data_IF_431293706497
#
_entry.id   IF_431293706497
#
_cell.length_a   1.000
_cell.length_b   1.000
_cell.length_c   1.000
_cell.angle_alpha   90.00
_cell.angle_beta   90.00
_cell.angle_gamma   90.00
#
_symmetry.space_group_name_H-M   'P 1'
#
loop_
_entity.id
_entity.type
_entity.pdbx_description
1 polymer ?
#
# COMPACT_ATOMS: atom_id res chain seq x y z
N UNK A 1 -63.43 61.71 9.53
CA UNK A 1 -62.98 60.60 9.98
C UNK A 1 -61.98 59.44 9.51
N UNK A 2 -60.82 59.32 9.41
CA UNK A 2 -59.98 57.98 8.53
C UNK A 2 -60.64 57.69 7.09
N UNK A 3 -58.89 57.65 6.33
CA UNK A 3 -58.30 57.20 6.85
C UNK A 3 -56.74 57.28 5.56
N UNK A 4 -55.52 57.41 5.63
CA UNK A 4 -54.57 58.29 5.01
C UNK A 4 -54.00 57.16 3.77
N UNK A 5 -53.67 57.20 2.40
CA UNK A 5 -52.61 56.87 1.93
C UNK A 5 -51.64 56.17 2.50
N UNK A 6 -51.65 54.11 1.99
CA UNK A 6 -50.26 53.97 2.18
C UNK A 6 -49.83 53.32 0.84
N UNK A 7 -48.69 53.68 0.76
CA UNK A 7 -47.79 53.89 -0.06
C UNK A 7 -47.12 52.91 -0.16
N UNK A 8 -46.72 51.45 -0.51
CA UNK A 8 -46.57 50.21 -0.60
C UNK A 8 -44.81 50.60 -1.57
N UNK A 9 -43.56 50.65 -0.34
CA UNK A 9 -42.25 50.81 -0.82
C UNK A 9 -42.23 49.37 -0.87
N UNK A 10 -41.89 48.36 -2.50
CA UNK A 10 -41.46 47.33 -2.35
C UNK A 10 -40.03 47.36 -2.40
N UNK A 11 -39.14 46.81 -1.46
CA UNK A 11 -37.65 47.28 -1.36
C UNK A 11 -37.17 46.00 -2.00
N UNK A 12 -36.90 45.36 -2.85
CA UNK A 12 -36.62 44.09 -3.56
C UNK A 12 -34.30 44.12 -3.21
N UNK A 13 -35.07 43.23 -2.39
CA UNK A 13 -33.49 42.67 -0.88
C UNK A 13 -32.92 42.05 -2.73
N UNK A 14 -31.86 42.22 -2.60
CA UNK A 14 -30.79 41.22 -3.87
C UNK A 14 -30.28 39.96 -3.11
N UNK A 15 -30.54 39.19 -2.97
CA UNK A 15 -29.87 38.08 -1.80
C UNK A 15 -28.47 37.64 -2.90
N UNK A 16 -27.40 38.14 -2.43
CA UNK A 16 -25.84 38.06 -3.06
C UNK A 16 -25.63 36.42 -2.51
N UNK A 17 -26.13 35.08 -3.27
CA UNK A 17 -25.57 34.43 -2.94
C UNK A 17 -24.03 34.14 -3.38
N UNK A 18 -23.38 34.04 -1.92
CA UNK A 18 -22.21 34.14 -1.97
C UNK A 18 -21.58 32.16 -2.10
N UNK A 19 -21.50 31.73 -3.85
CA UNK A 19 -21.19 30.85 -4.47
C UNK A 19 -19.51 30.77 -3.08
N UNK A 20 -19.70 30.06 -2.21
CA UNK A 20 -18.44 29.37 -1.41
C UNK A 20 -18.23 28.10 -2.35
N UNK A 21 -16.98 28.90 -3.29
CA UNK A 21 -16.18 28.03 -3.99
C UNK A 21 -15.72 27.17 -3.16
N UNK A 22 -15.70 25.51 -2.57
CA UNK A 22 -15.06 25.00 -2.24
C UNK A 22 -13.79 24.80 -3.00
N UNK A 23 -12.41 25.58 -2.19
CA UNK A 23 -10.88 25.42 -3.39
C UNK A 23 -10.47 24.09 -2.80
N UNK A 24 -10.62 23.05 -3.87
CA UNK A 24 -10.01 22.05 -4.07
C UNK A 24 -8.91 22.00 -3.44
N UNK A 25 -8.18 21.77 -2.01
CA UNK A 25 -6.64 21.49 -2.01
C UNK A 25 -6.23 20.79 -2.95
N UNK A 26 -5.20 21.18 -3.15
CA UNK A 26 -4.38 20.50 -4.61
C UNK A 26 -3.79 19.16 -3.20
N UNK A 27 -4.23 17.77 -4.12
CA UNK A 27 -3.63 16.37 -3.17
C UNK A 27 -2.60 16.78 -2.67
N UNK A 28 -1.87 16.67 -1.35
CA UNK A 28 -0.95 16.68 -0.56
C UNK A 28 -0.15 15.75 -0.68
N UNK A 29 0.83 15.49 -1.56
CA UNK A 29 1.95 14.00 -1.46
C UNK A 29 2.32 14.09 0.06
N UNK A 30 2.06 12.96 0.86
CA UNK A 30 2.57 12.32 1.60
C UNK A 30 4.11 12.15 1.68
N UNK A 31 4.95 12.36 2.67
CA UNK A 31 6.29 11.69 2.65
C UNK A 31 6.21 10.70 3.76
N UNK A 32 7.34 9.88 3.46
CA UNK A 32 7.73 8.56 4.25
C UNK A 32 8.88 8.79 4.68
N UNK A 33 9.52 8.52 5.57
CA UNK A 33 10.71 7.80 5.96
C UNK A 33 11.36 6.77 6.60
N UNK A 34 11.98 5.90 6.11
CA UNK A 34 12.55 4.40 7.17
C UNK A 34 13.82 4.34 7.14
N UNK A 35 14.42 3.77 8.07
CA UNK A 35 15.98 3.54 8.33
C UNK A 35 16.91 4.59 8.23
N UNK A 36 16.46 6.19 8.34
CA UNK A 36 17.43 6.68 8.22
C UNK A 36 18.52 6.79 8.89
N UNK A 37 18.91 6.60 9.55
CA UNK A 37 20.12 6.17 10.02
C UNK A 37 21.10 4.34 9.61
N UNK A 38 20.17 4.14 8.39
CA UNK A 38 21.11 2.98 8.01
C UNK A 38 22.75 3.38 7.13
N UNK A 39 23.37 2.68 6.86
CA UNK A 39 24.90 3.23 6.50
C UNK A 39 24.59 2.78 4.68
N UNK A 40 24.08 1.96 4.06
CA UNK A 40 24.03 2.16 2.80
C UNK A 40 23.45 3.08 2.20
N UNK A 41 23.61 3.31 0.97
CA UNK A 41 22.78 3.91 -0.32
C UNK A 41 21.56 4.45 0.19
N UNK A 42 20.46 5.61 0.04
CA UNK A 42 19.26 5.96 0.38
C UNK A 42 18.98 5.76 -1.41
N UNK A 43 17.43 5.52 -0.94
CA UNK A 43 16.67 5.56 -2.26
C UNK A 43 15.41 6.09 -2.11
N UNK A 44 14.57 6.25 -3.15
CA UNK A 44 13.10 6.82 -3.05
C UNK A 44 12.31 6.07 -3.72
N UNK A 45 11.09 5.89 -3.12
CA UNK A 45 10.02 5.53 -3.80
C UNK A 45 8.92 6.83 -4.06
N UNK A 46 8.73 6.95 -5.40
CA UNK A 46 7.70 7.67 -5.61
C UNK A 46 6.60 6.76 -6.04
N UNK A 47 5.34 7.03 -5.49
CA UNK A 47 4.39 6.43 -5.48
C UNK A 47 2.86 7.52 -6.02
N UNK A 48 2.35 7.31 -7.01
CA UNK A 48 1.11 7.38 -7.57
C UNK A 48 0.22 6.95 -7.80
N UNK A 49 -0.84 7.27 -6.74
CA UNK A 49 -2.25 6.37 -6.62
C UNK A 49 -2.98 6.23 -8.20
N UNK A 50 -3.81 4.86 -8.44
CA UNK A 50 -4.49 4.88 -9.57
C UNK A 50 -5.94 4.68 -9.23
N UNK A 51 -6.94 4.30 -9.62
CA UNK A 51 -8.30 4.89 -9.64
C UNK A 51 -8.58 3.67 -8.53
N UNK A 52 -7.90 3.27 -8.15
CA UNK A 52 -8.96 1.32 -7.57
C UNK A 52 -8.25 1.37 -6.25
N UNK A 53 -6.99 2.70 -5.96
CA UNK A 53 -6.33 2.96 -4.37
C UNK A 53 -7.17 2.67 -3.69
N UNK A 54 -7.22 2.06 -2.19
CA UNK A 54 -7.86 2.30 -1.16
C UNK A 54 -7.78 1.65 -0.04
N UNK A 55 -6.66 2.50 0.79
CA UNK A 55 -5.91 2.35 2.06
C UNK A 55 -5.04 0.39 1.67
N UNK A 56 -4.43 0.43 0.58
CA UNK A 56 -3.91 -1.19 0.26
C UNK A 56 -2.50 -1.33 1.34
N UNK A 57 -2.16 -2.16 1.93
CA UNK A 57 -1.42 -3.06 2.42
C UNK A 57 -0.11 -3.10 1.23
N UNK A 58 1.05 -2.30 1.68
CA UNK A 58 2.24 -2.93 0.71
C UNK A 58 3.72 -3.43 1.53
N UNK A 59 4.55 -3.71 0.76
CA UNK A 59 5.81 -3.67 1.37
C UNK A 59 6.57 -3.38 -0.07
N UNK A 60 8.13 -2.86 0.62
CA UNK A 60 8.96 -2.51 -0.65
C UNK A 60 10.25 -3.18 0.03
N UNK A 61 11.21 -4.18 -0.95
CA UNK A 61 12.33 -4.60 -0.13
C UNK A 61 13.88 -4.77 -1.33
N UNK A 62 14.52 -5.59 -1.19
CA UNK A 62 15.42 -5.69 -2.27
C UNK A 62 15.86 -7.36 -2.18
N UNK A 63 16.15 -7.50 -3.69
CA UNK A 63 16.83 -9.41 -3.57
C UNK A 63 17.90 -8.68 -4.03
N UNK A 64 18.80 -9.78 -4.61
CA UNK A 64 19.69 -10.29 -5.34
C UNK A 64 19.39 -10.51 -6.66
N UNK A 65 20.73 -10.50 -7.77
CA UNK A 65 19.72 -10.80 -9.07
C UNK A 65 19.47 -12.36 -9.00
N UNK A 66 19.93 -13.37 -7.72
CA UNK A 66 19.65 -14.55 -7.57
C UNK A 66 18.27 -15.22 -7.28
N UNK A 67 17.90 -13.53 -6.57
CA UNK A 67 16.03 -13.58 -6.46
C UNK A 67 16.23 -13.95 -4.71
N UNK A 68 17.33 -13.99 -4.06
CA UNK A 68 17.64 -13.85 -2.71
C UNK A 68 17.09 -12.97 -1.89
N UNK A 69 16.37 -13.08 -1.07
CA UNK A 69 16.19 -11.93 0.14
C UNK A 69 17.17 -10.80 0.60
N UNK A 70 17.50 -9.78 0.07
CA UNK A 70 18.31 -8.84 1.06
C UNK A 70 18.14 -7.91 2.31
N UNK A 71 17.10 -7.44 2.21
CA UNK A 71 16.30 -5.85 3.32
C UNK A 71 15.29 -5.39 3.07
N UNK A 72 14.07 -5.68 3.76
CA UNK A 72 12.59 -4.77 3.68
C UNK A 72 13.16 -3.75 3.98
N UNK A 73 12.67 -2.51 3.42
CA UNK A 73 13.27 -1.08 3.30
C UNK A 73 12.02 -0.76 3.71
N UNK A 74 10.23 -0.97 3.08
CA UNK A 74 9.19 -0.43 4.12
C UNK A 74 8.28 -1.63 3.82
N UNK A 75 7.64 -1.28 5.26
CA UNK A 75 6.40 -2.42 5.13
C UNK A 75 5.06 -1.09 6.04
N UNK A 76 4.17 -1.67 5.33
CA UNK A 76 2.90 -0.94 6.08
C UNK A 76 2.88 -1.23 7.50
N UNK A 77 2.59 -0.76 8.64
CA UNK A 77 3.03 -0.98 10.08
C UNK A 77 2.01 -2.43 10.44
N UNK A 78 0.90 -2.01 9.91
CA UNK A 78 -0.53 -2.89 10.33
C UNK A 78 -0.09 -4.25 9.73
N UNK A 79 0.89 -5.11 8.72
CA UNK A 79 1.18 -6.30 8.50
C UNK A 79 2.34 -6.04 9.44
N UNK A 80 3.23 -5.08 9.39
CA UNK A 80 4.69 -5.50 10.24
C UNK A 80 4.65 -6.03 11.29
N UNK A 81 3.66 -5.17 12.20
CA UNK A 81 3.11 -5.82 13.56
C UNK A 81 2.37 -6.45 13.56
N UNK A 82 1.33 -7.20 12.73
CA UNK A 82 0.20 -7.75 12.95
C UNK A 82 -1.24 -6.95 13.92
N UNK A 83 -0.87 -5.73 14.08
CA UNK A 83 -1.58 -5.58 14.99
C UNK A 83 -2.65 -4.21 13.59
N UNK A 84 -3.67 -4.51 13.33
CA UNK A 84 -4.71 -4.06 12.97
C UNK A 84 -5.35 -2.73 13.69
N UNK A 85 -6.05 -1.80 13.08
CA UNK A 85 -6.54 -0.56 14.18
C UNK A 85 -8.22 -1.15 13.82
N UNK A 86 -8.70 -2.01 13.65
CA UNK A 86 -10.37 -2.40 13.40
C UNK A 86 -10.40 -3.52 13.75
N UNK A 87 -9.06 -4.08 14.36
CA UNK A 87 -8.49 -6.13 14.77
C UNK A 87 -9.72 -6.43 16.21
N UNK A 88 -9.73 -5.39 16.97
CA UNK A 88 -10.74 -6.30 18.25
C UNK A 88 -11.80 -5.61 17.96
N UNK A 89 -12.60 -6.48 18.14
CA UNK A 89 -14.47 -5.90 17.63
C UNK A 89 -15.05 -6.09 19.49
N UNK A 90 -13.90 -7.06 20.18
CA UNK A 90 -14.82 -7.99 21.84
C UNK A 90 -15.26 -6.66 22.77
N UNK A 91 -14.87 -5.16 22.56
CA UNK A 91 -15.19 -4.05 23.45
C UNK A 91 -16.51 -3.65 23.06
N UNK A 92 -17.09 -3.90 21.87
CA UNK A 92 -18.18 -3.16 20.97
C UNK A 92 -17.35 -1.83 20.47
N UNK A 93 -16.53 -1.50 20.79
CA UNK A 93 -15.80 -0.40 19.55
C UNK A 93 -15.07 -1.04 18.63
N UNK A 94 -14.64 -0.82 17.96
CA UNK A 94 -13.47 -0.76 16.75
C UNK A 94 -12.07 -0.30 17.27
N UNK A 95 -11.29 -1.63 17.85
CA UNK A 95 -10.13 -0.68 18.81
C UNK A 95 -8.80 -2.12 17.73
N UNK A 96 -7.54 -1.63 17.98
CA UNK A 96 -6.63 -2.42 17.85
C UNK A 96 -6.14 -3.16 18.42
N UNK A 97 -5.92 -4.55 17.20
CA UNK A 97 -6.34 -6.13 17.57
C UNK A 97 -5.17 -6.93 16.65
N UNK A 98 -4.78 -7.74 16.96
CA UNK A 98 -4.07 -8.54 16.82
C UNK A 98 -4.44 -9.50 15.61
N UNK A 99 -4.59 -9.23 14.09
CA UNK A 99 -5.01 -9.90 13.08
C UNK A 99 -3.54 -10.44 12.22
N UNK A 100 -3.40 -11.78 11.62
CA UNK A 100 -2.87 -12.40 11.11
C UNK A 100 -3.39 -12.61 9.56
N UNK A 101 -2.70 -11.77 8.40
CA UNK A 101 -3.43 -12.15 7.15
C UNK A 101 -2.43 -12.56 5.93
N UNK A 102 -1.96 -13.60 6.21
CA UNK A 102 -0.89 -14.47 4.85
C UNK A 102 -1.41 -14.03 3.51
N UNK A 103 -2.43 -13.80 3.44
CA UNK A 103 -2.89 -13.62 1.64
C UNK A 103 -2.78 -12.26 1.55
N UNK A 104 -2.35 -11.47 2.51
CA UNK A 104 -1.78 -9.50 2.35
C UNK A 104 -0.93 -9.46 1.85
N UNK A 105 0.41 -10.01 1.77
CA UNK A 105 1.93 -9.82 1.39
C UNK A 105 2.75 -11.12 1.12
N UNK A 106 2.04 -12.22 0.69
CA UNK A 106 2.90 -13.61 0.84
C UNK A 106 3.74 -13.72 0.03
N UNK A 107 4.09 -13.06 -0.94
CA UNK A 107 5.34 -13.14 -2.03
C UNK A 107 6.64 -12.88 -1.07
N UNK A 108 6.43 -11.68 -0.23
CA UNK A 108 7.67 -11.21 0.13
C UNK A 108 7.98 -11.81 1.39
N UNK A 109 6.39 -11.98 2.16
CA UNK A 109 6.49 -12.66 3.63
C UNK A 109 7.38 -14.28 2.99
N UNK A 110 7.30 -14.84 2.50
CA UNK A 110 7.61 -16.15 2.34
C UNK A 110 9.49 -15.86 1.32
N UNK A 111 9.69 -14.74 1.30
CA UNK A 111 11.02 -14.39 0.20
C UNK A 111 12.14 -13.88 1.20
N UNK A 112 11.64 -13.28 2.98
CA UNK A 112 11.93 -12.78 3.70
C UNK A 112 12.21 -14.39 4.34
N UNK A 113 11.65 -15.59 4.28
CA UNK A 113 11.63 -16.83 4.83
C UNK A 113 11.76 -17.29 6.78
N UNK A 114 11.23 -15.70 7.23
CA UNK A 114 11.34 -16.09 8.46
C UNK A 114 9.37 -17.22 8.70
N UNK A 115 10.03 -18.17 9.58
CA UNK A 115 8.87 -19.22 9.62
C UNK A 115 8.11 -19.02 11.08
N UNK A 116 7.10 -18.45 11.69
CA UNK A 116 6.75 -18.38 12.52
C UNK A 116 5.85 -19.69 13.64
N UNK A 117 6.11 -19.72 14.65
CA UNK A 117 5.26 -21.03 15.25
C UNK A 117 4.20 -22.10 14.76
N UNK A 118 2.68 -20.86 14.24
CA UNK A 118 1.88 -21.57 13.54
C UNK A 118 2.14 -21.95 12.42
N UNK A 119 3.51 -21.78 11.97
CA UNK A 119 3.78 -21.67 10.40
C UNK A 119 3.27 -20.98 9.43
N UNK A 120 2.58 -19.47 9.57
CA UNK A 120 3.25 -18.26 8.82
C UNK A 120 4.30 -17.94 8.39
N UNK A 121 4.76 -17.20 7.65
CA UNK A 121 5.72 -16.12 7.09
C UNK A 121 5.25 -14.68 7.35
N UNK A 122 4.07 -14.14 7.65
CA UNK A 122 3.89 -12.90 7.92
C UNK A 122 4.14 -12.68 9.35
N UNK A 123 5.20 -11.55 9.91
CA UNK A 123 5.19 -11.06 11.26
C UNK A 123 4.30 -11.58 12.22
N UNK A 124 4.28 -11.85 13.56
CA UNK A 124 3.25 -11.51 14.61
C UNK A 124 3.85 -10.70 15.53
N UNK A 125 2.87 -10.20 16.70
CA UNK A 125 3.44 -9.54 17.29
C UNK A 125 4.38 -10.14 18.22
N UNK A 126 4.40 -11.15 18.49
CA UNK A 126 6.13 -11.78 19.19
C UNK A 126 7.21 -11.45 18.12
N UNK A 127 6.97 -11.19 17.37
CA UNK A 127 8.16 -11.11 16.28
C UNK A 127 7.94 -10.13 15.06
N UNK A 128 7.48 -9.03 15.58
CA UNK A 128 7.22 -8.17 14.73
C UNK A 128 8.39 -7.31 13.73
N UNK A 129 7.74 -7.09 12.53
CA UNK A 129 8.91 -5.80 12.25
C UNK A 129 9.32 -4.91 12.86
N UNK A 130 10.98 -4.46 12.69
CA UNK A 130 11.54 -3.25 13.53
C UNK A 130 10.74 -2.12 13.47
N UNK A 131 10.45 -1.00 13.76
CA UNK A 131 9.71 -0.28 13.77
C UNK A 131 10.49 1.26 12.84
N UNK A 132 11.86 0.92 12.37
CA UNK A 132 12.58 1.70 11.61
C UNK A 132 12.51 1.32 9.74
N UNK A 133 11.54 0.51 10.21
CA UNK A 133 10.91 -0.45 8.56
C UNK A 133 9.72 -0.18 8.57
N UNK A 134 8.52 0.52 9.25
CA UNK A 134 7.29 0.26 9.18
C UNK A 134 6.97 1.49 9.46
N UNK A 135 5.54 1.68 8.62
CA UNK A 135 5.24 3.33 8.89
C UNK A 135 3.83 2.96 8.75
N UNK A 136 3.28 3.94 8.51
CA UNK A 136 1.04 4.05 8.59
C UNK A 136 1.20 3.99 6.53
N UNK A 137 0.44 3.35 6.14
CA UNK A 137 -0.36 3.31 4.71
C UNK A 137 -0.81 4.68 4.42
N UNK A 138 -0.12 5.26 3.54
CA UNK A 138 -0.71 6.77 2.96
C UNK A 138 -2.06 6.57 2.43
N UNK A 139 -3.01 7.82 2.44
CA UNK A 139 -4.36 7.64 1.76
C UNK A 139 -4.04 7.85 0.24
N UNK A 140 -2.94 8.14 -0.21
CA UNK A 140 -3.46 8.78 -1.31
C UNK A 140 -1.20 8.88 -1.94
N UNK A 141 -1.29 10.06 -2.80
CA UNK A 141 0.12 9.81 -2.96
C UNK A 141 1.50 9.69 -2.37
N UNK A 142 2.51 9.32 -2.45
CA UNK A 142 3.69 9.65 -1.31
C UNK A 142 4.93 9.12 -1.81
N UNK A 143 5.71 10.16 -1.41
CA UNK A 143 7.00 9.83 -1.67
C UNK A 143 7.83 8.98 -0.52
N UNK A 144 8.65 8.26 -0.14
CA UNK A 144 8.92 7.34 0.59
C UNK A 144 10.66 7.19 0.39
N UNK A 145 11.61 7.94 1.29
CA UNK A 145 12.52 7.91 1.50
C UNK A 145 13.13 6.78 2.28
N UNK A 146 13.81 5.72 1.91
CA UNK A 146 14.50 4.51 2.86
C UNK A 146 15.62 4.66 2.50
N UNK A 147 16.59 3.92 3.49
CA UNK A 147 18.09 3.88 3.17
C UNK A 147 18.38 2.15 3.60
N UNK A 148 19.38 1.54 3.03
CA UNK A 148 19.93 0.33 3.17
C UNK A 148 20.74 0.20 4.28
N UNK A 149 20.86 -1.01 5.29
CA UNK A 149 21.10 -0.83 6.13
C UNK A 149 22.95 -1.24 6.39
N UNK A 150 23.15 -1.70 4.98
CA UNK A 150 24.97 -1.84 4.10
C UNK A 150 24.66 -1.89 2.89
N UNK A 151 26.15 -1.98 2.41
CA UNK A 151 25.95 -1.39 0.57
C UNK A 151 25.13 -2.82 -0.32
N UNK A 152 24.11 -2.81 -0.69
CA UNK A 152 23.69 -3.94 -1.47
C UNK A 152 24.84 -4.40 -2.38
N UNK A 153 24.78 -5.55 -3.22
CA UNK A 153 25.46 -5.81 -4.46
C UNK A 153 25.56 -4.63 -5.61
N UNK A 154 26.30 -4.41 -6.10
CA UNK A 154 26.13 -3.17 -7.60
C UNK A 154 25.08 -3.29 -8.51
N UNK A 155 24.12 -4.87 -8.42
CA UNK A 155 23.30 -5.34 -9.44
C UNK A 155 22.18 -5.60 -8.34
N UNK A 156 21.16 -5.53 -8.15
CA UNK A 156 19.91 -5.95 -7.25
C UNK A 156 18.74 -5.22 -7.77
N UNK A 157 18.04 -6.31 -7.28
CA UNK A 157 16.31 -6.16 -7.83
C UNK A 157 15.47 -4.94 -6.57
N UNK A 158 14.87 -4.15 -6.90
CA UNK A 158 13.88 -3.59 -6.06
C UNK A 158 12.30 -3.97 -6.32
N UNK A 159 11.70 -4.64 -5.21
CA UNK A 159 10.57 -5.40 -5.60
C UNK A 159 9.58 -4.93 -4.31
N UNK A 160 7.98 -4.37 -5.12
CA UNK A 160 6.98 -3.70 -4.55
C UNK A 160 6.15 -4.73 -4.67
N UNK A 161 5.16 -5.16 -3.40
CA UNK A 161 4.24 -6.41 -3.30
C UNK A 161 3.11 -4.61 -2.55
N UNK A 162 1.98 -5.10 -3.42
CA UNK A 162 0.57 -4.44 -2.61
C UNK A 162 -0.31 -5.02 -2.94
N UNK A 163 -1.16 -4.95 -2.06
CA UNK A 163 -2.35 -5.87 -1.94
C UNK A 163 -3.66 -4.52 -1.38
N UNK A 164 -4.94 -4.65 -1.15
CA UNK A 164 -6.17 -4.47 -0.89
C UNK A 164 -7.34 -5.20 -0.81
N UNK A 165 -8.11 -5.03 0.16
CA UNK A 165 -8.71 -5.95 0.90
C UNK A 165 -10.01 -6.15 0.08
N UNK A 166 -10.66 -6.91 0.44
CA UNK A 166 -12.08 -7.36 -0.41
C UNK A 166 -11.77 -7.07 -1.83
N UNK A 167 -10.90 -6.72 -2.44
CA UNK A 167 -10.82 -6.66 -4.35
C UNK A 167 -11.55 -7.65 -5.30
N UNK A 168 -12.82 -7.83 -5.00
CA UNK A 168 -13.48 -8.74 -5.86
C UNK A 168 -13.87 -8.67 -7.24
N UNK A 169 -14.10 -9.37 -8.45
CA UNK A 169 -14.13 -8.95 -9.91
C UNK A 169 -14.83 -10.50 -10.48
N UNK A 170 -14.63 -10.18 -11.83
CA UNK A 170 -15.67 -11.28 -12.31
C UNK A 170 -15.22 -12.56 -12.18
N UNK A 171 -13.80 -12.86 -12.00
CA UNK A 171 -12.74 -14.11 -12.45
C UNK A 171 -12.57 -14.56 -10.80
N UNK A 172 -12.41 -13.60 -9.93
CA UNK A 172 -12.31 -13.45 -8.08
C UNK A 172 -13.21 -13.01 -7.68
N UNK A 173 -14.41 -14.19 -7.47
CA UNK A 173 -15.55 -14.11 -7.00
C UNK A 173 -15.45 -14.37 -5.22
N UNK A 174 -16.59 -13.81 -4.43
CA UNK A 174 -16.74 -14.44 -3.38
C UNK A 174 -17.11 -15.77 -3.13
N UNK A 175 -17.51 -16.63 -4.37
CA UNK A 175 -17.49 -18.32 -4.12
C UNK A 175 -16.68 -18.84 -4.85
N UNK A 176 -15.99 -18.16 -5.42
CA UNK A 176 -14.29 -19.02 -6.16
C UNK A 176 -13.73 -20.15 -5.25
N UNK A 177 -13.47 -19.88 -4.11
CA UNK A 177 -12.59 -20.52 -2.84
C UNK A 177 -14.03 -20.25 -1.32
N UNK A 178 -14.94 -21.11 -1.70
CA UNK A 178 -15.86 -20.40 -0.50
C UNK A 178 -15.50 -21.40 0.78
N UNK A 179 -14.37 -21.68 1.00
CA UNK A 179 -14.30 -22.68 2.29
C UNK A 179 -12.66 -22.13 2.70
N UNK A 180 -12.24 -21.33 2.27
CA UNK A 180 -10.66 -20.33 1.83
C UNK A 180 -11.11 -19.07 2.74
N UNK A 181 -10.96 -18.82 3.86
CA UNK A 181 -11.30 -18.05 4.46
C UNK A 181 -9.88 -16.92 4.53
N UNK A 182 -8.92 -16.76 4.22
CA UNK A 182 -7.56 -16.40 3.86
C UNK A 182 -7.91 -15.75 2.65
N UNK A 183 -8.30 -16.31 1.41
CA UNK A 183 -8.60 -15.93 0.27
C UNK A 183 -9.65 -14.47 0.40
N UNK A 184 -10.69 -14.80 1.08
CA UNK A 184 -12.14 -13.70 1.28
C UNK A 184 -11.41 -12.59 1.91
N UNK A 185 -10.30 -12.54 2.52
CA UNK A 185 -9.75 -11.54 2.78
C UNK A 185 -9.35 -10.44 1.90
N UNK A 186 -9.07 -10.98 0.97
CA UNK A 186 -8.16 -10.30 -0.41
C UNK A 186 -9.24 -10.30 -1.55
N UNK A 187 -8.91 -11.58 -1.98
CA UNK A 187 -9.95 -11.63 -2.68
C UNK A 187 -8.71 -11.77 -3.89
N UNK A 188 -8.97 -10.60 -5.14
CA UNK A 188 -7.74 -10.63 -6.48
C UNK A 188 -6.15 -10.62 -5.01
N UNK A 189 -5.16 -11.08 -5.86
CA UNK A 189 -4.39 -11.25 -4.92
C UNK A 189 -3.04 -9.85 -5.28
N UNK A 190 -2.31 -9.79 -4.64
CA UNK A 190 -1.50 -8.97 -4.20
C UNK A 190 -0.86 -9.07 -5.86
N UNK A 191 -0.12 -7.60 -6.44
CA UNK A 191 0.27 -7.80 -7.08
C UNK A 191 1.78 -7.17 -6.71
N UNK A 192 3.06 -7.85 -7.56
CA UNK A 192 4.44 -7.88 -7.54
C UNK A 192 4.56 -7.01 -8.58
N UNK A 193 5.71 -5.71 -8.37
CA UNK A 193 6.37 -4.67 -8.92
C UNK A 193 7.78 -5.07 -9.17
N UNK A 194 8.32 -4.57 -9.97
CA UNK A 194 9.83 -4.88 -9.77
C UNK A 194 10.31 -4.12 -10.95
N UNK A 195 12.21 -2.97 -10.31
CA UNK A 195 13.05 -2.66 -10.74
C UNK A 195 13.93 -3.41 -11.00
N UNK A 196 15.07 -3.46 -11.89
CA UNK A 196 16.57 -4.29 -11.57
C UNK A 196 17.17 -2.53 -11.74
N UNK A 197 18.41 -2.72 -10.48
CA UNK A 197 18.97 -1.55 -10.62
C UNK A 197 20.56 -1.80 -10.68
N UNK A 198 21.18 -1.05 -11.70
CA UNK A 198 22.35 -1.28 -11.66
C UNK A 198 23.31 0.18 -11.55
N UNK A 199 23.97 -0.02 -10.67
CA UNK A 199 24.55 1.38 -9.56
C UNK A 199 25.91 1.79 -10.70
N UNK A 200 26.36 1.03 -11.75
CA UNK A 200 27.08 1.74 -12.65
C UNK A 200 26.81 2.13 -13.96
N UNK A 201 25.67 1.98 -14.33
CA UNK A 201 24.56 2.17 -15.60
C UNK A 201 24.60 4.04 -15.63
N UNK A 202 24.61 4.88 -14.75
CA UNK A 202 24.62 5.85 -14.69
C UNK A 202 22.77 6.59 -14.31
N UNK A 203 22.08 5.52 -14.42
CA UNK A 203 20.58 6.25 -14.34
C UNK A 203 20.18 5.97 -12.70
N UNK A 204 19.43 6.85 -12.82
CA UNK A 204 18.94 7.51 -11.54
C UNK A 204 17.84 7.14 -10.78
N UNK A 205 16.74 7.15 -11.63
CA UNK A 205 15.33 6.48 -11.71
C UNK A 205 14.87 5.54 -12.67
N UNK A 206 14.42 4.50 -11.78
CA UNK A 206 13.70 3.36 -12.68
C UNK A 206 12.29 3.28 -11.92
N UNK A 207 12.11 3.32 -13.18
CA UNK A 207 9.75 2.64 -13.45
C UNK A 207 9.66 1.03 -13.37
N UNK A 208 8.86 0.84 -11.87
CA UNK A 208 9.17 -0.47 -11.57
C UNK A 208 7.33 -1.31 -12.43
N UNK A 209 7.75 -2.29 -12.88
CA UNK A 209 6.81 -3.34 -13.93
C UNK A 209 6.17 -4.01 -13.02
N UNK A 210 5.18 -4.32 -13.37
CA UNK A 210 4.15 -5.38 -12.79
C UNK A 210 4.77 -7.04 -13.45
N UNK A 211 5.38 -7.63 -12.39
CA UNK A 211 5.88 -8.88 -12.95
C UNK A 211 4.94 -10.08 -12.74
N UNK A 212 3.80 -9.65 -11.89
CA UNK A 212 3.43 -10.99 -11.61
C UNK A 212 2.30 -10.80 -10.09
N UNK A 213 1.64 -11.74 -9.93
CA UNK A 213 1.07 -11.71 -8.68
C UNK A 213 1.51 -12.75 -8.06
N UNK A 214 1.30 -12.90 -6.42
CA UNK A 214 1.05 -13.58 -5.04
C UNK A 214 0.20 -14.49 -5.39
N UNK A 215 0.33 -15.63 -4.40
CA UNK A 215 -0.67 -16.30 -4.37
C UNK A 215 -2.02 -15.95 -3.29
N UNK A 216 -3.37 -16.27 -3.84
CA UNK A 216 -4.53 -15.37 -3.32
C UNK A 216 -5.04 -16.15 -1.85
N UNK A 217 -4.33 -16.72 -1.25
CA UNK A 217 -4.41 -16.94 0.21
C UNK A 217 -3.35 -17.13 0.92
N UNK A 218 -2.03 -16.74 0.38
CA UNK A 218 -1.20 -16.83 1.12
C UNK A 218 -0.02 -17.83 1.59
N UNK A 219 -0.95 -19.16 0.90
CA UNK A 219 -0.01 -20.21 1.16
C UNK A 219 1.48 -20.85 0.16
N UNK A 220 2.11 -20.15 -0.45
CA UNK A 220 3.39 -19.80 -1.11
C UNK A 220 3.64 -18.69 -1.54
N UNK A 221 5.04 -18.63 -1.85
CA UNK A 221 5.56 -17.76 -2.08
C UNK A 221 5.69 -17.71 -3.46
N UNK A 222 5.28 -18.11 -4.26
CA UNK A 222 5.19 -18.44 -5.69
C UNK A 222 4.65 -16.90 -6.34
N UNK A 223 5.36 -16.42 -7.31
CA UNK A 223 5.07 -15.81 -8.46
C UNK A 223 4.14 -16.44 -9.40
N UNK A 224 2.77 -15.47 -9.90
CA UNK A 224 2.29 -16.02 -10.85
C UNK A 224 2.76 -14.66 -11.96
N UNK A 225 2.85 -14.93 -12.82
CA UNK A 225 3.14 -14.23 -14.26
C UNK A 225 1.83 -13.82 -14.90
N UNK A 226 0.59 -14.62 -15.23
CA UNK A 226 -0.31 -14.32 -15.66
C UNK A 226 -1.37 -13.36 -14.57
N UNK A 227 -1.32 -11.94 -15.20
CA UNK A 227 -1.92 -10.94 -14.69
C UNK A 227 -3.15 -10.87 -15.01
N UNK A 228 -3.93 -11.42 -16.23
CA UNK A 228 -4.99 -11.62 -17.38
C UNK A 228 -6.57 -11.65 -16.42
N UNK A 229 -6.49 -11.92 -15.09
CA UNK A 229 -7.72 -12.35 -14.19
C UNK A 229 -7.70 -10.93 -13.35
N UNK A 230 -6.63 -10.25 -13.66
CA UNK A 230 -6.73 -8.90 -12.29
C UNK A 230 -7.28 -8.09 -13.11
N UNK A 231 -8.54 -6.68 -12.09
CA UNK A 231 -8.90 -5.93 -13.10
C UNK A 231 -8.32 -4.71 -11.75
N UNK A 232 -8.76 -4.28 -10.76
CA UNK A 232 -9.17 -3.22 -10.16
C UNK A 232 -7.64 -3.37 -9.13
N UNK A 233 -6.93 -4.53 -8.74
CA UNK A 233 -6.02 -4.66 -8.36
C UNK A 233 -4.32 -3.88 -9.23
N UNK A 234 -4.48 -4.21 -10.40
CA UNK A 234 -3.92 -3.37 -11.46
C UNK A 234 -3.82 -2.25 -11.60
N UNK A 235 -5.03 -1.54 -11.22
CA UNK A 235 -5.74 -0.10 -11.11
C UNK A 235 -5.27 0.64 -9.34
N UNK A 236 -4.44 -0.30 -8.88
CA UNK A 236 -4.21 0.51 -7.47
C UNK A 236 -3.03 1.63 -7.53
N UNK A 237 -1.89 1.32 -8.30
CA UNK A 237 -1.15 1.95 -8.61
C UNK A 237 -0.86 2.53 -10.27
N UNK A 238 -0.77 3.98 -9.89
CA UNK A 238 -0.92 4.71 -11.71
C UNK A 238 0.67 4.40 -12.21
N UNK A 239 1.16 5.26 -11.45
CA UNK A 239 3.19 5.20 -11.39
C UNK A 239 3.81 4.96 -9.85
N UNK A 240 4.88 4.17 -10.25
CA UNK A 240 5.90 3.48 -9.52
C UNK A 240 7.56 4.20 -9.96
N UNK A 241 8.02 4.63 -9.14
CA UNK A 241 9.48 4.84 -9.47
C UNK A 241 10.49 4.51 -8.33
N UNK A 242 11.59 4.14 -8.42
CA UNK A 242 12.22 4.09 -7.48
C UNK A 242 13.89 5.10 -7.88
N UNK A 243 13.97 6.02 -7.48
CA UNK A 243 15.47 7.00 -7.18
C UNK A 243 16.45 6.44 -6.74
N UNK A 244 17.50 6.47 -6.91
CA UNK A 244 18.59 5.89 -6.02
C UNK A 244 19.16 7.79 -6.08
N UNK A 245 19.83 7.60 -4.31
CA UNK A 245 20.26 9.01 -3.47
C UNK A 245 21.69 8.55 -3.53
#
# INVERSE_FOLDING_TARGET
>A
MMKPYSMIIIALLFLTACKSGRVQEAPQIMNLSANPTGTGPGLSLEFRKGMAHNHPSFVLWAEGMDGKYLQTLFITKAVGTSIYEHGDPSSGHWEPGEIRRPASLPYWAHKRGVKEKDGLYVPSIENPMADAYTGATPPGDFNLSARFDKNPPPKFRILFEINQTWDWNKFWTNNKYPDDDEYKTSCQPAVVYMATVDMNDGVSAYTMEAIGHSHYAGRTGELFTDLGTLTTALEIVNNLTVNLE
#
